data_IF_197760915625
#
_entry.id   IF_197760915625
#
_cell.length_a   1.000
_cell.length_b   1.000
_cell.length_c   1.000
_cell.angle_alpha   90.00
_cell.angle_beta   90.00
_cell.angle_gamma   90.00
#
_symmetry.space_group_name_H-M   'P 1'
#
loop_
_entity.id
_entity.type
_entity.pdbx_description
1 polymer ?
#
# COMPACT_ATOMS: atom_id res chain seq x y z
N UNK A 1 -8.91 -8.69 -0.20
CA UNK A 1 -9.18 -7.94 -0.99
C UNK A 1 -9.86 -8.88 -2.57
N UNK A 2 -8.90 -9.24 -3.63
CA UNK A 2 -8.66 -9.69 -4.70
C UNK A 2 -9.65 -11.26 -4.12
N UNK A 3 -9.37 -11.89 -3.66
CA UNK A 3 -9.96 -13.42 -3.29
C UNK A 3 -11.14 -13.28 -3.07
N UNK A 4 -11.73 -11.90 -2.01
CA UNK A 4 -13.00 -11.88 -1.82
C UNK A 4 -14.14 -11.44 -2.85
N UNK A 5 -13.10 -10.16 -3.92
CA UNK A 5 -13.89 -9.60 -4.82
C UNK A 5 -14.24 -11.30 -6.15
N UNK A 6 -13.09 -12.06 -5.97
CA UNK A 6 -13.39 -13.38 -7.05
C UNK A 6 -14.37 -14.25 -6.27
N UNK A 7 -14.79 -14.28 -5.33
CA UNK A 7 -15.83 -15.33 -4.67
C UNK A 7 -16.73 -14.30 -4.90
N UNK A 8 -17.01 -13.07 -4.83
CA UNK A 8 -17.91 -12.46 -5.32
C UNK A 8 -18.79 -12.59 -6.40
N UNK A 9 -17.67 -12.51 -7.63
CA UNK A 9 -17.81 -12.79 -9.06
C UNK A 9 -18.47 -13.90 -9.36
N UNK A 10 -17.82 -15.25 -8.52
CA UNK A 10 -18.67 -16.25 -8.81
C UNK A 10 -20.21 -16.62 -8.51
N UNK A 11 -20.77 -15.68 -7.62
CA UNK A 11 -22.05 -16.11 -7.39
C UNK A 11 -23.06 -14.53 -7.69
N UNK A 12 -24.11 -15.67 -8.72
CA UNK A 12 -25.21 -14.94 -9.38
C UNK A 12 -25.95 -14.47 -8.87
N UNK A 13 -26.37 -14.13 -7.33
CA UNK A 13 -26.97 -13.12 -7.03
C UNK A 13 -26.35 -12.84 -5.80
N UNK A 14 -25.77 -11.44 -5.49
CA UNK A 14 -24.87 -10.41 -3.96
C UNK A 14 -26.22 -10.23 -3.23
N UNK A 15 -26.96 -10.90 -2.21
CA UNK A 15 -27.72 -10.59 -1.63
C UNK A 15 -27.12 -9.67 -0.25
N UNK A 16 -28.00 -8.51 -0.16
CA UNK A 16 -27.40 -7.02 0.79
C UNK A 16 -26.48 -8.19 2.58
N UNK A 17 -27.18 -9.17 2.81
CA UNK A 17 -26.07 -9.95 4.19
C UNK A 17 -24.93 -10.09 3.69
N UNK A 18 -24.63 -10.79 2.30
CA UNK A 18 -23.35 -11.13 1.62
C UNK A 18 -22.49 -9.87 1.83
N UNK A 19 -23.49 -8.49 0.79
CA UNK A 19 -22.15 -7.71 0.91
C UNK A 19 -22.12 -6.84 2.54
N UNK A 20 -23.00 -7.15 3.06
CA UNK A 20 -22.37 -6.43 4.94
C UNK A 20 -21.26 -7.05 5.33
N UNK A 21 -20.95 -8.59 4.50
CA UNK A 21 -20.13 -9.68 5.44
C UNK A 21 -19.02 -8.95 4.71
N UNK A 22 -18.92 -8.86 3.24
CA UNK A 22 -18.05 -8.26 2.52
C UNK A 22 -17.46 -7.20 3.77
N UNK A 23 -17.77 -6.29 4.12
CA UNK A 23 -17.94 -5.05 4.60
C UNK A 23 -16.66 -5.85 5.65
N UNK A 24 -17.67 -6.17 6.93
CA UNK A 24 -16.70 -7.03 7.82
C UNK A 24 -15.73 -7.40 7.52
N UNK A 25 -15.96 -8.29 6.64
CA UNK A 25 -14.68 -9.00 6.20
C UNK A 25 -13.17 -8.53 5.81
N UNK A 26 -13.52 -7.49 5.75
CA UNK A 26 -12.82 -6.42 5.33
C UNK A 26 -11.50 -5.54 6.68
N UNK A 27 -13.00 -5.54 7.34
CA UNK A 27 -12.49 -4.87 9.10
C UNK A 27 -11.42 -6.36 9.41
N UNK A 28 -11.93 -7.34 9.39
CA UNK A 28 -11.56 -8.24 10.00
C UNK A 28 -10.16 -8.34 9.50
N UNK A 29 -9.82 -8.30 8.01
CA UNK A 29 -8.66 -8.47 8.00
C UNK A 29 -7.76 -7.55 7.62
N UNK A 30 -7.90 -5.89 7.62
CA UNK A 30 -7.07 -5.25 8.14
C UNK A 30 -6.86 -5.18 10.02
N UNK A 31 -7.56 -5.35 10.77
CA UNK A 31 -7.40 -5.52 12.06
C UNK A 31 -6.63 -6.61 12.84
N UNK A 32 -6.61 -7.90 11.93
CA UNK A 32 -5.83 -9.10 11.85
C UNK A 32 -4.54 -9.14 11.64
N UNK A 33 -4.41 -8.04 10.77
CA UNK A 33 -3.06 -7.94 10.01
C UNK A 33 -2.18 -7.01 10.93
N UNK A 34 -2.94 -6.03 11.26
CA UNK A 34 -2.45 -5.32 12.16
C UNK A 34 -1.94 -5.85 13.41
N UNK A 35 -2.85 -6.71 14.28
CA UNK A 35 -2.32 -7.49 15.28
C UNK A 35 -1.17 -8.29 14.94
N UNK A 36 -1.08 -9.41 13.86
CA UNK A 36 0.02 -9.79 13.71
C UNK A 36 0.99 -8.70 13.09
N UNK A 37 1.23 -7.92 12.37
CA UNK A 37 2.01 -7.03 12.49
C UNK A 37 2.66 -6.75 13.82
N UNK A 38 1.90 -6.48 14.91
CA UNK A 38 2.02 -5.84 16.32
C UNK A 38 3.02 -6.79 17.26
N UNK A 39 2.74 -8.42 17.09
CA UNK A 39 3.19 -9.13 17.78
C UNK A 39 4.21 -9.87 17.27
N UNK A 40 4.25 -9.58 16.08
CA UNK A 40 5.53 -9.82 15.17
C UNK A 40 6.94 -8.32 15.65
N UNK A 41 6.53 -7.35 15.39
CA UNK A 41 7.37 -6.30 15.89
C UNK A 41 7.92 -6.46 17.50
N UNK A 42 6.92 -6.66 18.33
CA UNK A 42 7.05 -6.99 19.52
C UNK A 42 8.23 -8.06 19.64
N UNK A 43 8.02 -8.84 19.29
CA UNK A 43 8.78 -10.46 19.13
C UNK A 43 10.09 -9.91 18.26
N UNK A 44 10.51 -8.94 17.49
CA UNK A 44 11.50 -8.49 16.73
C UNK A 44 12.24 -7.71 17.59
N UNK A 45 11.69 -7.14 18.57
CA UNK A 45 12.09 -6.08 19.77
C UNK A 45 13.01 -7.00 20.92
N UNK A 46 12.05 -8.19 21.43
CA UNK A 46 12.90 -8.95 22.18
C UNK A 46 13.94 -9.92 21.24
N UNK A 47 13.82 -9.89 20.19
CA UNK A 47 14.89 -11.23 19.44
C UNK A 47 16.01 -9.94 19.74
N UNK A 48 15.95 -8.47 19.22
CA UNK A 48 16.67 -7.81 19.11
C UNK A 48 17.76 -7.74 20.31
N UNK A 49 16.91 -7.76 21.47
CA UNK A 49 17.60 -8.00 22.91
C UNK A 49 18.71 -8.71 23.24
N UNK A 50 18.23 -9.88 22.77
CA UNK A 50 19.14 -10.91 23.07
C UNK A 50 20.24 -10.86 22.14
N UNK A 51 19.97 -10.62 20.76
CA UNK A 51 21.68 -10.75 19.62
C UNK A 51 22.11 -9.21 19.87
N UNK A 52 22.45 -8.51 20.88
CA UNK A 52 23.28 -7.45 21.39
C UNK A 52 24.14 -7.47 21.27
N UNK A 53 25.02 -9.02 21.48
CA UNK A 53 26.54 -9.05 21.30
C UNK A 53 27.20 -9.34 19.62
N UNK A 54 26.29 -9.27 18.75
CA UNK A 54 26.80 -9.62 17.52
C UNK A 54 25.84 -8.51 16.70
N UNK A 55 26.64 -7.29 16.14
CA UNK A 55 26.35 -6.46 15.81
C UNK A 55 26.13 -6.28 14.32
N UNK A 56 26.35 -7.46 13.72
CA UNK A 56 26.12 -7.96 12.46
C UNK A 56 24.64 -8.75 11.87
N UNK A 57 24.08 -8.95 13.29
CA UNK A 57 22.98 -10.09 12.91
C UNK A 57 21.84 -8.83 13.22
N UNK A 58 22.05 -7.94 13.79
CA UNK A 58 20.62 -7.19 14.19
C UNK A 58 20.38 -6.68 13.27
N UNK A 59 20.61 -6.30 11.87
CA UNK A 59 20.11 -6.12 10.58
C UNK A 59 19.05 -7.19 10.49
N UNK A 60 19.95 -8.45 10.56
CA UNK A 60 18.78 -9.26 9.87
C UNK A 60 17.66 -9.64 10.37
N UNK A 61 18.22 -10.01 11.89
CA UNK A 61 16.64 -10.00 12.49
C UNK A 61 15.55 -8.92 12.78
N UNK A 62 15.73 -7.92 12.18
CA UNK A 62 15.18 -7.19 11.26
C UNK A 62 13.89 -7.31 10.32
N UNK A 63 14.88 -7.46 8.98
CA UNK A 63 14.33 -8.34 7.93
C UNK A 63 13.56 -9.48 8.07
N UNK A 64 14.53 -10.26 8.44
CA UNK A 64 13.75 -11.85 9.01
C UNK A 64 12.43 -11.69 9.32
N UNK A 65 12.66 -10.86 10.84
CA UNK A 65 10.78 -11.08 11.12
C UNK A 65 10.33 -9.92 10.31
N UNK A 66 10.46 -9.20 9.70
CA UNK A 66 9.38 -8.44 9.02
C UNK A 66 8.77 -9.56 7.79
N UNK A 67 9.66 -9.76 7.17
CA UNK A 67 9.41 -10.88 6.06
C UNK A 67 8.55 -12.19 7.19
N UNK A 68 9.01 -12.91 8.24
CA UNK A 68 8.11 -13.56 8.43
C UNK A 68 6.73 -13.15 9.29
N UNK A 69 6.30 -11.70 9.97
CA UNK A 69 5.37 -10.80 9.91
C UNK A 69 4.30 -11.04 8.68
N UNK A 70 5.11 -11.05 7.63
CA UNK A 70 4.18 -10.81 6.02
C UNK A 70 3.66 -12.74 5.93
N UNK A 71 4.26 -13.49 6.35
CA UNK A 71 4.22 -15.43 5.58
C UNK A 71 3.03 -15.56 7.09
N UNK A 72 3.16 -15.54 7.94
CA UNK A 72 2.33 -15.09 9.35
C UNK A 72 1.01 -15.05 8.50
N UNK A 73 0.76 -13.82 8.15
CA UNK A 73 -0.06 -13.00 7.84
C UNK A 73 -0.84 -13.29 6.61
N UNK A 74 -0.43 -14.09 5.88
CA UNK A 74 -0.63 -15.05 4.68
C UNK A 74 -1.36 -16.03 4.92
N UNK A 75 -0.42 -17.21 5.91
CA UNK A 75 -0.97 -18.25 6.74
C UNK A 75 -2.53 -17.80 7.17
N UNK A 76 -2.47 -17.28 7.74
CA UNK A 76 -4.28 -16.65 8.45
C UNK A 76 -5.01 -15.99 7.73
N UNK A 77 -4.56 -15.73 6.45
CA UNK A 77 -5.74 -15.34 5.14
C UNK A 77 -5.88 -13.65 5.24
N UNK A 78 -4.75 -12.85 6.15
CA UNK A 78 -5.35 -11.69 6.62
C UNK A 78 -4.13 -11.14 5.73
N UNK A 79 -4.34 -9.32 5.79
CA UNK A 79 -3.47 -8.61 5.11
C UNK A 79 -1.97 -8.42 5.19
N UNK A 80 -1.44 -9.12 4.64
CA UNK A 80 0.68 -9.41 4.54
C UNK A 80 1.02 -7.94 4.22
N UNK A 81 0.45 -7.12 3.44
CA UNK A 81 1.15 -5.82 3.74
C UNK A 81 0.89 -4.76 4.72
N UNK A 82 -0.58 -5.17 5.63
CA UNK A 82 -1.18 -4.16 6.51
C UNK A 82 0.37 -4.97 7.55
N UNK A 83 0.32 -5.83 7.87
CA UNK A 83 0.75 -6.77 8.59
C UNK A 83 2.48 -6.39 9.16
N UNK A 84 3.05 -6.13 7.61
CA UNK A 84 4.45 -5.44 7.55
C UNK A 84 4.25 -4.27 7.70
N UNK A 85 3.52 -3.40 7.64
CA UNK A 85 3.71 -1.53 7.85
C UNK A 85 3.62 -1.74 9.42
N UNK A 86 2.68 -2.57 9.73
CA UNK A 86 2.65 -2.06 11.51
C UNK A 86 3.90 -2.92 12.02
N UNK A 87 3.99 -4.05 11.71
CA UNK A 87 5.72 -4.93 12.69
C UNK A 87 6.72 -3.66 12.27
N UNK A 88 6.89 -2.63 11.07
CA UNK A 88 7.78 -2.07 10.38
C UNK A 88 7.61 -0.74 11.66
N UNK A 89 6.44 -0.31 11.98
CA UNK A 89 5.93 0.81 12.64
C UNK A 89 6.46 0.69 14.34
N UNK A 90 5.98 -0.51 14.86
CA UNK A 90 6.67 -1.51 16.19
C UNK A 90 8.47 -1.56 16.11
N UNK A 91 8.81 -1.54 15.29
CA UNK A 91 10.05 -1.98 15.43
C UNK A 91 10.88 -0.47 15.20
N UNK A 92 10.36 0.74 14.44
CA UNK A 92 10.90 1.52 14.28
C UNK A 92 10.53 2.27 15.81
N UNK A 93 9.53 1.97 16.42
CA UNK A 93 9.73 2.65 17.70
C UNK A 93 10.22 1.53 19.15
N UNK A 94 10.36 0.73 19.18
CA UNK A 94 10.96 -0.30 19.30
C UNK A 94 12.45 -0.69 19.52
N UNK A 95 12.67 -1.48 18.13
CA UNK A 95 13.70 -2.55 18.22
C UNK A 95 14.74 -1.43 17.54
N UNK A 96 14.54 -0.33 17.06
CA UNK A 96 15.53 0.67 16.63
C UNK A 96 16.35 1.00 18.27
N UNK A 97 15.61 1.03 19.14
CA UNK A 97 16.43 1.57 19.91
C UNK A 97 17.11 0.66 21.21
N UNK A 98 17.10 -0.42 20.78
CA UNK A 98 18.12 -1.27 21.33
C UNK A 98 19.20 -1.49 20.49
N UNK A 99 19.16 -1.30 18.95
CA UNK A 99 20.45 -1.75 18.11
C UNK A 99 21.28 -0.42 18.38
N UNK A 100 22.77 -1.41 18.06
CA UNK A 100 23.72 0.11 17.98
C UNK A 100 23.70 1.08 16.58
N UNK A 101 24.29 1.98 16.71
CA UNK A 101 24.20 3.18 15.85
C UNK A 101 24.62 2.92 14.18
N UNK A 102 25.80 2.03 14.22
CA UNK A 102 25.97 1.79 13.20
C UNK A 102 25.07 0.29 11.95
N UNK A 103 24.39 -0.57 12.93
CA UNK A 103 23.37 -1.26 12.40
C UNK A 103 22.37 -0.41 12.21
N UNK A 104 21.50 0.50 12.88
CA UNK A 104 20.74 1.42 12.26
C UNK A 104 21.11 1.92 10.57
N UNK A 105 22.18 2.36 10.64
CA UNK A 105 22.44 2.83 9.45
C UNK A 105 22.51 2.40 8.73
N UNK A 106 22.86 0.77 8.75
CA UNK A 106 23.00 -0.06 7.97
C UNK A 106 21.19 0.21 7.41
N UNK A 107 20.29 -0.74 8.35
CA UNK A 107 19.11 -0.89 7.89
C UNK A 107 18.28 0.32 7.26
N UNK A 108 18.91 1.64 7.91
CA UNK A 108 18.44 2.44 6.82
C UNK A 108 18.25 2.76 5.79
N UNK A 109 19.35 2.69 5.10
CA UNK A 109 20.62 2.78 3.89
C UNK A 109 19.59 1.69 2.71
N UNK A 110 20.12 0.87 3.71
CA UNK A 110 19.37 -0.74 2.98
C UNK A 110 18.15 -0.51 2.32
N UNK A 111 17.30 -0.32 3.51
CA UNK A 111 15.78 -0.17 3.02
C UNK A 111 15.59 0.69 1.89
N UNK A 112 16.39 2.19 2.31
CA UNK A 112 16.55 3.31 1.01
C UNK A 112 16.45 2.47 -0.39
N UNK A 113 17.86 1.69 -0.52
CA UNK A 113 18.31 1.15 -1.71
C UNK A 113 17.66 0.25 -1.93
N UNK A 114 17.06 -0.91 -1.42
CA UNK A 114 15.89 -1.96 -1.96
C UNK A 114 14.65 -0.73 -2.52
N UNK A 115 14.60 -0.14 -1.52
CA UNK A 115 13.03 0.64 -2.48
C UNK A 115 13.37 1.20 -3.56
N UNK A 116 14.16 2.32 -3.18
CA UNK A 116 14.44 3.03 -4.64
C UNK A 116 15.20 1.68 -5.95
N UNK A 117 15.45 0.71 -5.94
CA UNK A 117 15.17 -0.55 -6.48
C UNK A 117 14.89 -0.94 -7.49
N UNK A 118 13.51 -1.34 -6.44
CA UNK A 118 12.05 -1.36 -6.41
C UNK A 118 11.25 -0.73 -7.70
N UNK A 119 11.26 0.59 -6.86
CA UNK A 119 10.74 1.96 -7.90
C UNK A 119 11.32 1.52 -9.26
N UNK A 120 12.44 1.60 -9.64
CA UNK A 120 12.99 1.62 -11.02
C UNK A 120 12.41 -0.06 -11.63
N UNK A 121 12.65 -0.86 -10.60
CA UNK A 121 11.73 -2.16 -11.69
C UNK A 121 10.69 -1.89 -12.41
N UNK A 122 9.08 -1.21 -11.25
CA UNK A 122 7.79 -0.96 -11.35
C UNK A 122 7.94 -0.07 -12.35
N UNK A 123 8.82 1.00 -12.58
CA UNK A 123 8.70 2.11 -13.74
C UNK A 123 9.34 1.19 -14.78
N UNK A 124 10.17 0.28 -14.69
CA UNK A 124 10.63 -0.78 -16.27
C UNK A 124 9.25 -1.48 -16.64
N UNK A 125 8.98 -1.78 -15.92
CA UNK A 125 7.56 -3.06 -16.24
C UNK A 125 6.59 -2.12 -17.06
N UNK A 126 6.13 -1.03 -16.49
CA UNK A 126 5.25 -0.02 -17.07
C UNK A 126 5.68 0.58 -18.16
N UNK A 127 6.96 0.88 -18.79
CA UNK A 127 7.66 1.11 -19.78
C UNK A 127 7.37 -0.05 -20.74
N UNK A 128 7.47 -1.07 -20.43
CA UNK A 128 7.71 -2.16 -20.88
C UNK A 128 5.89 -2.70 -21.71
N UNK A 129 4.94 -2.63 -20.28
CA UNK A 129 3.66 -2.43 -20.87
C UNK A 129 3.21 -1.75 -21.71
N UNK A 130 3.97 -0.21 -21.62
CA UNK A 130 3.20 0.55 -22.35
C UNK A 130 3.58 0.58 -24.37
N UNK A 131 4.39 -0.52 -24.55
CA UNK A 131 5.40 -0.73 -25.64
C UNK A 131 4.48 -1.88 -26.52
N UNK A 132 3.82 -2.92 -25.49
CA UNK A 132 2.86 -3.66 -26.07
C UNK A 132 2.37 -3.42 -26.82
N UNK A 133 1.89 -4.04 -28.33
CA UNK A 133 0.72 -3.52 -28.86
C UNK A 133 -0.39 -4.54 -28.85
N UNK A 134 -0.93 -4.67 -27.37
CA UNK A 134 -2.29 -5.34 -26.70
C UNK A 134 -3.01 -4.06 -26.12
N UNK A 135 -3.16 -2.90 -26.34
CA UNK A 135 -4.12 -1.77 -26.43
C UNK A 135 -5.20 -1.67 -27.05
N UNK A 136 -6.34 -2.39 -25.91
CA UNK A 136 -8.21 -1.15 -26.91
C UNK A 136 -8.23 0.38 -25.76
N UNK A 137 -7.80 1.13 -27.16
CA UNK A 137 -8.03 2.24 -26.55
C UNK A 137 -9.59 2.72 -26.58
N UNK A 138 -9.95 3.02 -25.22
CA UNK A 138 -11.37 4.01 -25.46
C UNK A 138 -11.30 5.75 -24.61
N UNK A 139 -11.14 6.72 -25.78
CA UNK A 139 -10.85 7.85 -25.52
C UNK A 139 -11.55 8.26 -24.43
N UNK A 140 -13.18 7.92 -24.49
CA UNK A 140 -14.23 8.94 -23.52
C UNK A 140 -14.39 8.25 -22.36
N UNK A 141 -13.62 6.84 -22.00
CA UNK A 141 -13.34 6.03 -20.49
C UNK A 141 -11.81 6.41 -20.04
N UNK A 142 -11.52 6.76 -21.00
CA UNK A 142 -9.61 6.91 -20.33
C UNK A 142 -9.94 8.67 -19.91
N UNK A 143 -10.49 9.33 -20.53
CA UNK A 143 -10.74 10.98 -20.28
C UNK A 143 -11.01 11.40 -19.21
N UNK A 144 -12.26 10.35 -18.81
CA UNK A 144 -13.53 10.57 -17.78
C UNK A 144 -12.93 9.89 -16.75
N UNK A 145 -12.35 8.61 -16.55
CA UNK A 145 -11.53 8.08 -15.50
C UNK A 145 -10.57 9.34 -15.02
N UNK A 146 -10.38 9.52 -15.90
CA UNK A 146 -8.45 10.65 -15.24
C UNK A 146 -9.52 12.13 -14.94
N UNK A 147 -10.39 12.36 -15.28
CA UNK A 147 -10.80 13.79 -14.60
C UNK A 147 -11.30 13.51 -13.35
N UNK A 148 -12.32 12.27 -13.40
CA UNK A 148 -12.91 11.97 -12.09
C UNK A 148 -11.76 11.45 -10.92
N UNK A 149 -10.77 10.86 -11.30
CA UNK A 149 -9.75 10.48 -10.52
C UNK A 149 -9.11 11.85 -9.76
N UNK A 150 -8.46 12.68 -10.10
CA UNK A 150 -8.29 14.23 -10.12
C UNK A 150 -9.47 14.86 -9.23
N UNK A 151 -10.34 14.85 -9.49
CA UNK A 151 -11.27 15.63 -8.80
C UNK A 151 -11.86 14.88 -7.17
N UNK A 152 -12.01 13.46 -7.89
CA UNK A 152 -12.41 12.68 -6.24
C UNK A 152 -11.08 12.78 -5.33
N UNK A 153 -9.61 12.64 -5.75
CA UNK A 153 -8.45 12.89 -4.92
C UNK A 153 -9.03 14.94 -4.33
N UNK A 154 -8.66 15.70 -5.03
CA UNK A 154 -8.97 17.29 -4.64
C UNK A 154 -10.19 16.68 -3.44
N UNK A 155 -11.18 16.32 -3.62
CA UNK A 155 -12.20 16.63 -2.98
C UNK A 155 -12.29 15.44 -1.89
N UNK A 156 -11.80 14.82 -1.43
CA UNK A 156 -11.43 13.66 -0.45
C UNK A 156 -10.16 14.17 0.32
N UNK A 157 -9.06 14.79 -0.38
CA UNK A 157 -7.77 15.69 0.29
C UNK A 157 -8.86 17.10 1.31
N UNK A 158 -9.26 17.62 0.74
CA UNK A 158 -9.68 18.77 1.34
C UNK A 158 -10.81 18.50 2.01
N UNK A 159 -11.91 17.28 2.03
CA UNK A 159 -12.75 16.90 2.74
C UNK A 159 -11.96 16.30 3.80
N UNK A 160 -10.78 15.42 3.86
CA UNK A 160 -10.45 15.02 5.31
C UNK A 160 -9.79 16.64 5.89
N UNK A 161 -9.18 16.79 4.89
CA UNK A 161 -8.68 18.22 5.90
C UNK A 161 -9.22 18.61 6.46
N UNK A 162 -10.98 19.08 6.00
CA UNK A 162 -11.29 20.04 6.78
C UNK A 162 -12.16 19.36 8.14
N UNK A 163 -12.09 17.68 7.68
CA UNK A 163 -12.86 17.07 8.89
C UNK A 163 -11.85 17.00 10.16
N UNK A 164 -10.32 16.92 9.40
CA UNK A 164 -9.31 16.63 10.45
C UNK A 164 -8.81 18.68 11.63
N UNK A 165 -9.10 19.70 11.01
CA UNK A 165 -9.50 20.59 11.26
C UNK A 165 -10.40 21.16 12.00
N UNK A 166 -11.91 20.62 11.92
CA UNK A 166 -13.23 20.37 12.75
C UNK A 166 -12.48 20.10 13.84
N UNK A 167 -12.41 18.65 13.67
CA UNK A 167 -12.29 17.49 15.33
C UNK A 167 -10.86 17.69 16.14
N UNK A 168 -9.77 18.27 15.52
CA UNK A 168 -8.78 18.41 15.87
C UNK A 168 -8.51 19.60 16.94
N UNK A 169 -9.54 19.98 17.76
CA UNK A 169 -9.55 21.23 19.01
C UNK A 169 -7.95 21.01 19.90
N UNK A 170 -7.29 20.72 19.45
CA UNK A 170 -5.80 20.47 20.23
C UNK A 170 -4.38 20.52 19.57
N UNK A 171 -4.57 21.30 18.15
CA UNK A 171 -3.80 21.23 17.14
C UNK A 171 -3.30 22.74 17.16
N UNK A 172 -2.00 23.30 17.90
CA UNK A 172 -1.67 24.51 17.97
C UNK A 172 -1.15 25.46 16.08
N UNK A 173 -1.40 24.73 14.86
CA UNK A 173 -1.22 25.31 13.60
C UNK A 173 -2.46 24.45 12.71
N UNK A 174 -3.33 25.47 12.42
CA UNK A 174 -4.62 24.71 11.41
C UNK A 174 -3.96 24.90 9.81
N UNK A 175 -4.42 24.05 9.26
CA UNK A 175 -3.33 23.18 7.97
C UNK A 175 -4.34 24.51 6.95
N UNK A 176 -3.15 25.30 6.37
CA UNK A 176 -3.94 25.70 5.54
C UNK A 176 -3.95 25.43 4.43
N UNK A 177 -4.78 26.78 3.51
CA UNK A 177 -5.25 26.45 1.93
C UNK A 177 -4.34 25.85 1.60
N UNK A 178 -2.88 26.19 1.12
CA UNK A 178 -1.58 26.23 0.32
C UNK A 178 -1.40 24.78 1.04
N UNK A 179 -1.50 24.67 2.18
CA UNK A 179 -0.75 23.06 2.78
C UNK A 179 -1.60 21.92 2.35
N UNK A 180 -2.33 22.40 2.12
CA UNK A 180 -4.13 21.27 1.60
C UNK A 180 -3.79 20.92 0.20
N UNK A 181 -3.23 22.35 -0.66
CA UNK A 181 -3.09 21.74 -1.63
C UNK A 181 -1.87 21.29 -2.22
N UNK A 182 -0.84 21.44 -1.40
CA UNK A 182 0.61 20.70 -1.38
C UNK A 182 0.48 19.39 -1.14
N UNK A 183 -0.24 18.98 -0.32
CA UNK A 183 -0.65 17.66 -0.20
C UNK A 183 -1.65 17.01 -1.27
N UNK A 184 -2.89 17.63 -1.59
CA UNK A 184 -3.27 16.93 -2.81
C UNK A 184 -2.79 16.71 -3.80
N UNK A 185 -1.16 17.48 -4.26
CA UNK A 185 -0.46 17.47 -5.22
C UNK A 185 0.35 16.00 -4.89
N UNK A 186 0.94 16.65 -3.31
CA UNK A 186 1.98 15.51 -3.32
C UNK A 186 1.90 14.08 -3.17
N UNK A 187 0.81 13.52 -3.12
CA UNK A 187 0.53 12.49 -3.15
C UNK A 187 0.89 11.05 -3.87
N UNK A 188 1.70 9.81 -3.48
CA UNK A 188 2.26 8.70 -3.94
C UNK A 188 1.80 8.10 -5.32
N UNK A 189 2.72 7.83 -6.11
CA UNK A 189 2.69 7.04 -7.36
C UNK A 189 1.66 5.68 -7.57
N UNK A 190 1.11 5.84 -8.48
CA UNK A 190 -0.22 4.94 -8.73
C UNK A 190 0.78 3.46 -9.39
N UNK A 191 1.73 3.04 -8.61
CA UNK A 191 2.50 1.91 -8.97
C UNK A 191 1.45 0.95 -8.36
N UNK A 192 1.08 1.01 -7.36
CA UNK A 192 0.33 -0.06 -6.73
C UNK A 192 -1.05 -0.49 -7.48
N UNK A 193 -1.63 0.65 -8.29
CA UNK A 193 -2.80 0.44 -8.87
C UNK A 193 -2.76 -0.08 -10.07
N UNK A 194 -1.41 0.02 -10.84
CA UNK A 194 -1.00 -0.80 -12.24
C UNK A 194 -0.35 -2.11 -11.67
N UNK A 195 0.15 -2.57 -10.72
CA UNK A 195 0.16 -4.00 -9.75
C UNK A 195 -0.90 -4.78 -9.82
N UNK A 196 -2.49 -3.82 -9.30
CA UNK A 196 -3.38 -4.41 -9.71
C UNK A 196 -4.22 -4.88 -10.74
N UNK A 197 -3.74 -4.28 -11.67
CA UNK A 197 -4.58 -3.93 -12.64
C UNK A 197 -3.69 -5.07 -13.74
N UNK A 198 -2.41 -5.41 -13.25
CA UNK A 198 -1.54 -6.57 -14.28
C UNK A 198 -1.89 -7.65 -13.16
N UNK A 199 -2.33 -7.94 -11.96
CA UNK A 199 -2.68 -9.43 -11.46
C UNK A 199 -4.23 -9.96 -11.78
N UNK A 200 -4.82 -8.86 -12.44
CA UNK A 200 -6.17 -9.15 -13.34
C UNK A 200 -6.14 -10.29 -14.14
N UNK A 201 -6.86 -11.45 -13.71
CA UNK A 201 -6.47 -12.86 -14.57
C UNK A 201 -7.47 -12.43 -16.23
N UNK A 202 -7.39 -12.96 -17.10
CA UNK A 202 -7.67 -12.69 -18.55
C UNK A 202 -9.01 -13.23 -18.56
N UNK A 203 -9.16 -14.94 -18.22
CA UNK A 203 -10.21 -15.65 -18.20
C UNK A 203 -11.89 -15.42 -17.44
N UNK A 204 -11.14 -14.09 -16.54
CA UNK A 204 -12.61 -13.87 -15.57
C UNK A 204 -13.09 -12.30 -16.11
N UNK A 205 -12.49 -11.65 -16.81
CA UNK A 205 -12.60 -10.32 -17.47
C UNK A 205 -12.24 -10.14 -18.92
N UNK A 206 -13.11 -10.35 -19.60
CA UNK A 206 -12.53 -10.28 -21.37
C UNK A 206 -12.29 -8.81 -21.63
N UNK A 207 -12.65 -7.28 -20.44
CA UNK A 207 -12.43 -6.09 -20.70
C UNK A 207 -10.92 -5.61 -19.62
N UNK A 208 -10.41 -6.56 -19.45
CA UNK A 208 -9.31 -6.25 -18.54
C UNK A 208 -7.83 -5.29 -19.23
N UNK A 209 -8.05 -5.98 -20.61
CA UNK A 209 -6.99 -5.01 -22.12
C UNK A 209 -7.48 -3.51 -21.71
N UNK A 210 -8.73 -3.10 -21.34
CA UNK A 210 -8.98 -1.58 -21.62
C UNK A 210 -8.64 -0.91 -20.02
N UNK A 211 -8.93 -2.17 -19.16
CA UNK A 211 -8.78 -1.88 -17.80
C UNK A 211 -7.01 -1.34 -17.37
N UNK A 212 -6.50 -2.36 -17.89
CA UNK A 212 -4.75 -1.90 -17.92
C UNK A 212 -4.20 -0.58 -18.66
N UNK A 213 -4.74 -0.73 -19.96
CA UNK A 213 -4.95 0.61 -20.74
C UNK A 213 -4.60 1.96 -20.02
N UNK A 214 -5.94 1.95 -19.38
CA UNK A 214 -6.59 2.86 -18.73
C UNK A 214 -6.19 3.04 -17.48
N UNK A 215 -5.60 2.53 -16.68
CA UNK A 215 -4.46 2.90 -15.60
C UNK A 215 -3.26 3.08 -16.02
N UNK A 216 -2.88 2.83 -16.73
CA UNK A 216 -1.18 3.21 -17.79
C UNK A 216 -1.30 4.66 -17.77
N UNK A 217 -2.26 5.05 -18.81
CA UNK A 217 -2.70 6.55 -18.96
C UNK A 217 -2.37 7.19 -17.82
N UNK A 218 -2.78 6.71 -16.61
CA UNK A 218 -3.62 7.70 -15.01
C UNK A 218 -2.67 7.23 -14.41
N UNK A 219 -1.76 6.43 -14.44
CA UNK A 219 -0.41 6.41 -13.82
C UNK A 219 0.64 7.48 -14.42
N UNK A 220 0.85 7.71 -15.95
CA UNK A 220 1.64 8.62 -16.65
C UNK A 220 1.33 9.69 -16.44
N UNK A 221 0.19 10.33 -16.78
CA UNK A 221 -0.38 11.52 -16.53
C UNK A 221 -0.63 12.42 -14.65
N UNK A 222 -0.39 11.20 -13.96
CA UNK A 222 -0.14 11.83 -12.67
C UNK A 222 1.44 11.47 -11.68
N UNK A 223 2.15 10.96 -12.45
CA UNK A 223 3.27 10.85 -12.42
C UNK A 223 4.13 12.35 -12.78
N UNK A 224 3.98 12.74 -14.48
CA UNK A 224 3.99 13.61 -14.67
C UNK A 224 3.64 15.08 -14.92
N UNK A 225 2.51 15.09 -14.06
CA UNK A 225 1.77 16.07 -13.59
C UNK A 225 2.14 16.44 -12.20
#
# INVERSE_FOLDING_TARGET
LYKVMQTFNLMDVVPVAQMVLGVVKFFVVCVGGLVIGIISGAGSSFLTRLTTHVGVAQPLVIYTTAYLSFLLSELFEVSGIISLIACGLVQRHYAFSNISYKSRTTVKYFTKVLASANEIIIFLFLALELVSETHQWHTGFVLWTLLLCTLFRFLLTFGMACLINRFDTMRVRLIGYDEMFMIAFGGLRGTVAFSLAALLDEEDLPMKRMFVTTTLVVVMFTVFV
#
